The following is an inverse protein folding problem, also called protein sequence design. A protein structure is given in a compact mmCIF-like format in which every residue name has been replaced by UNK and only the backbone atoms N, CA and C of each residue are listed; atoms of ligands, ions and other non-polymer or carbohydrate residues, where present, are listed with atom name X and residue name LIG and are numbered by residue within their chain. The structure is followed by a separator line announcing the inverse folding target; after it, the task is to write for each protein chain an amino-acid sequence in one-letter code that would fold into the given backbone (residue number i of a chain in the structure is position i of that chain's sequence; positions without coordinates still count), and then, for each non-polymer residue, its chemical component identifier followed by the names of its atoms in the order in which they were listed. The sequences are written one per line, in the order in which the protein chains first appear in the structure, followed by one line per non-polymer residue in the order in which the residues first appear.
data_IF_388928786444
#
_entry.id   IF_388928786444
#
_cell.length_a   1.000
_cell.length_b   1.000
_cell.length_c   1.000
_cell.angle_alpha   90.00
_cell.angle_beta   90.00
_cell.angle_gamma   90.00
#
_symmetry.space_group_name_H-M   'P 1'
#
loop_
_entity.id
_entity.type
_entity.pdbx_description
1 polymer ?
#
# COMPACT_ATOMS: atom_id res chain seq x y z
N UNK A 1 10.98 -5.65 -16.71
CA UNK A 1 10.31 -4.81 -15.84
C UNK A 1 9.09 -4.99 -14.60
N UNK A 2 9.71 -4.60 -13.20
CA UNK A 2 7.97 -5.23 -12.90
C UNK A 2 7.39 -3.78 -12.97
N UNK A 3 6.04 -4.26 -12.93
CA UNK A 3 4.99 -3.18 -13.13
C UNK A 3 4.52 -2.51 -12.48
N UNK A 4 4.50 -0.86 -12.67
CA UNK A 4 4.50 0.42 -12.06
C UNK A 4 2.85 0.42 -12.02
N UNK A 5 2.27 0.34 -10.91
CA UNK A 5 0.77 0.73 -10.77
C UNK A 5 1.10 2.31 -10.43
N UNK A 6 0.69 3.45 -11.20
CA UNK A 6 0.69 4.98 -10.95
C UNK A 6 -0.14 5.43 -10.21
N UNK A 7 -1.36 5.06 -9.95
CA UNK A 7 -2.60 5.21 -9.29
C UNK A 7 -2.41 4.58 -7.88
N UNK A 8 -1.68 3.95 -7.24
CA UNK A 8 -1.35 3.05 -6.09
C UNK A 8 0.12 4.08 -5.31
N UNK A 9 -0.08 4.83 -5.01
CA UNK A 9 1.68 5.18 -4.43
C UNK A 9 1.83 4.92 -3.03
N UNK A 10 2.91 3.94 -3.29
CA UNK A 10 3.92 3.62 -2.38
C UNK A 10 4.72 3.99 -1.77
N UNK A 11 5.50 4.64 -0.24
CA UNK A 11 6.42 5.24 -0.09
C UNK A 11 7.05 3.83 0.59
N UNK A 12 6.58 2.87 1.45
CA UNK A 12 7.34 1.94 2.21
C UNK A 12 7.78 0.57 1.67
N UNK A 13 9.23 1.35 2.09
CA UNK A 13 10.33 0.60 1.56
C UNK A 13 10.35 -0.51 1.88
N UNK A 14 10.33 -1.17 3.30
CA UNK A 14 9.75 -2.50 3.78
C UNK A 14 8.31 -3.26 2.32
N UNK A 15 7.77 -2.61 2.32
CA UNK A 15 6.80 -3.52 0.91
C UNK A 15 7.34 -4.28 0.30
N UNK A 16 6.74 -5.74 0.28
CA UNK A 16 7.33 -6.39 -0.36
C UNK A 16 6.74 -6.36 -2.21
N UNK A 17 5.35 -4.96 -2.41
CA UNK A 17 4.97 -4.81 -3.50
C UNK A 17 5.77 -3.54 -4.00
N UNK A 18 6.60 -2.73 -3.44
CA UNK A 18 6.95 -1.69 -3.38
C UNK A 18 7.86 -1.60 -5.04
N UNK A 19 7.59 -0.54 -6.13
CA UNK A 19 8.38 -0.75 -7.58
C UNK A 19 10.20 -0.87 -6.81
N UNK A 20 10.53 -0.69 -6.19
CA UNK A 20 11.76 -0.23 -5.72
C UNK A 20 12.80 1.03 -6.45
N UNK A 21 12.13 1.10 -7.33
CA UNK A 21 12.45 2.36 -8.04
C UNK A 21 12.20 3.99 -7.89
N UNK A 22 10.81 3.54 -7.74
CA UNK A 22 9.48 4.47 -7.59
C UNK A 22 8.57 4.52 -6.37
N UNK A 23 8.15 5.60 -5.63
CA UNK A 23 7.49 5.59 -4.66
C UNK A 23 5.76 5.35 -5.32
N UNK A 24 6.01 3.77 -5.88
CA UNK A 24 4.18 3.13 -6.12
C UNK A 24 4.66 1.47 -5.85
N UNK A 25 3.40 1.26 -5.78
CA UNK A 25 2.72 -0.19 -5.93
C UNK A 25 3.11 -0.88 -7.00
N UNK A 26 3.30 -1.96 -7.01
CA UNK A 26 3.22 -2.90 -8.00
C UNK A 26 2.02 -3.76 -8.27
N UNK A 27 0.86 -3.81 -6.87
CA UNK A 27 -0.32 -4.54 -7.09
C UNK A 27 -1.24 -3.73 -8.20
N UNK A 28 -2.02 -4.08 -8.78
CA UNK A 28 -3.01 -3.84 -9.73
C UNK A 28 -4.19 -3.09 -8.73
N UNK A 29 -4.81 -3.47 -7.49
CA UNK A 29 -5.70 -3.28 -6.22
C UNK A 29 -4.90 -3.41 -4.95
N UNK A 30 -5.21 -1.93 -4.12
CA UNK A 30 -5.24 -3.11 -2.34
C UNK A 30 -6.55 -3.18 -1.99
N UNK A 31 -6.50 -3.41 -0.76
CA UNK A 31 -7.76 -3.40 0.20
C UNK A 31 -6.98 -2.46 1.37
N UNK A 32 -8.30 -1.29 1.07
CA UNK A 32 -7.65 -0.61 2.56
C UNK A 32 -8.55 -0.94 3.83
N UNK A 33 -8.53 -1.15 4.78
CA UNK A 33 -9.03 -1.57 6.00
C UNK A 33 -8.79 -0.67 7.37
N UNK A 34 -9.96 -0.93 8.30
CA UNK A 34 -9.62 -0.65 9.46
C UNK A 34 -9.52 -1.53 11.16
N UNK A 35 -8.98 -1.24 11.81
CA UNK A 35 -8.83 -2.31 13.08
C UNK A 35 -9.92 -1.61 14.03
N UNK A 36 -10.61 -0.08 13.88
CA UNK A 36 -11.81 -0.06 14.70
C UNK A 36 -13.02 0.30 14.14
N UNK A 37 -13.75 0.26 14.98
CA UNK A 37 -15.23 0.21 14.40
C UNK A 37 -15.96 1.61 13.71
N UNK A 38 -15.50 2.67 13.84
CA UNK A 38 -15.46 3.95 13.53
C UNK A 38 -14.38 5.07 13.31
N UNK A 39 -13.49 4.54 12.51
CA UNK A 39 -12.48 5.01 11.87
C UNK A 39 -12.72 7.02 11.73
N UNK A 40 -12.36 7.48 12.24
CA UNK A 40 -12.03 8.82 12.08
C UNK A 40 -11.21 9.79 11.56
N UNK A 41 -9.75 8.45 11.78
CA UNK A 41 -9.03 9.36 11.31
C UNK A 41 -7.95 8.62 10.35
N UNK A 42 -7.20 9.11 9.28
CA UNK A 42 -6.43 8.07 8.76
C UNK A 42 -5.44 6.98 8.72
N UNK A 43 -4.65 7.56 10.10
CA UNK A 43 -4.05 6.46 11.10
C UNK A 43 -4.85 5.16 11.75
N UNK A 44 -5.90 5.49 11.54
CA UNK A 44 -6.72 3.89 11.52
C UNK A 44 -7.08 3.59 10.28
N UNK A 45 -6.65 3.92 9.16
CA UNK A 45 -6.67 3.24 7.99
C UNK A 45 -5.59 2.30 8.05
N UNK A 46 -5.46 1.19 7.36
CA UNK A 46 -4.41 0.50 6.85
C UNK A 46 -4.56 0.18 5.81
N UNK A 47 -3.58 -0.36 4.98
CA UNK A 47 -3.16 -1.08 3.77
C UNK A 47 -3.56 -2.50 4.42
N UNK A 48 -4.46 -3.25 3.71
CA UNK A 48 -4.36 -4.53 4.37
C UNK A 48 -3.94 -5.54 2.87
N UNK A 49 -3.15 -5.04 2.50
CA UNK A 49 -2.54 -5.90 1.11
C UNK A 49 -0.79 -5.88 1.49
N UNK A 50 -0.67 -4.84 2.39
CA UNK A 50 0.76 -4.33 2.82
C UNK A 50 1.30 -6.05 3.51
N UNK A 51 2.56 -5.99 2.85
CA UNK A 51 3.45 -7.31 2.91
C UNK A 51 4.77 -6.89 3.26
N UNK A 52 5.76 -7.49 4.15
CA UNK A 52 6.83 -7.04 4.56
C UNK A 52 7.59 -7.86 3.46
N UNK A 53 8.62 -7.06 2.99
CA UNK A 53 9.84 -7.32 2.20
C UNK A 53 10.64 -9.00 2.57
#
# INVERSE_FOLDING_TARGET
MERCNECIKCTVEQCRHHHNTKNYCTLESIQVGTHEMNPTKDQCTDCMSFAVK
#
